data_IF_666130219556
#
_entry.id   IF_666130219556
#
_cell.length_a   1.000
_cell.length_b   1.000
_cell.length_c   1.000
_cell.angle_alpha   90.00
_cell.angle_beta   90.00
_cell.angle_gamma   90.00
#
_symmetry.space_group_name_H-M   'P 1'
#
loop_
_entity.id
_entity.type
_entity.pdbx_description
1 polymer ?
#
# COMPACT_ATOMS: atom_id res chain seq x y z
N UNK A 1 -27.39 -5.69 7.57
CA UNK A 1 -26.11 -6.84 7.31
C UNK A 1 -25.93 -6.78 6.26
N UNK A 2 -24.27 -7.30 6.16
CA UNK A 2 -23.67 -7.30 4.79
C UNK A 2 -24.31 -8.91 4.09
N UNK A 3 -24.55 -9.03 2.88
CA UNK A 3 -24.77 -10.33 2.70
C UNK A 3 -23.12 -11.18 3.08
N UNK A 4 -23.96 -12.25 2.74
CA UNK A 4 -22.42 -13.50 3.01
C UNK A 4 -21.16 -13.19 1.64
N UNK A 5 -21.70 -13.07 1.16
CA UNK A 5 -20.68 -12.50 -0.48
C UNK A 5 -20.35 -11.48 -0.04
N UNK A 6 -20.22 -10.01 0.63
CA UNK A 6 -19.62 -9.12 0.92
C UNK A 6 -18.41 -9.34 2.02
N UNK A 7 -19.31 -10.70 2.87
CA UNK A 7 -18.35 -10.74 3.49
C UNK A 7 -17.27 -11.94 3.12
N UNK A 8 -17.57 -12.49 1.84
CA UNK A 8 -16.38 -13.65 1.62
C UNK A 8 -15.05 -12.66 0.26
N UNK A 9 -16.11 -11.56 -0.15
CA UNK A 9 -15.14 -10.42 -0.57
C UNK A 9 -14.22 -9.66 0.43
N UNK A 10 -15.24 -9.34 1.41
CA UNK A 10 -13.75 -9.24 2.61
C UNK A 10 -13.05 -9.79 3.05
N UNK A 11 -13.04 -10.70 3.64
CA UNK A 11 -11.86 -11.93 3.96
C UNK A 11 -11.58 -11.73 2.40
N UNK A 12 -11.16 -12.79 1.60
CA UNK A 12 -10.32 -12.75 0.74
C UNK A 12 -9.79 -11.88 0.06
N UNK A 13 -10.20 -10.61 -0.07
CA UNK A 13 -9.39 -9.15 -0.56
C UNK A 13 -7.96 -9.04 0.74
N UNK A 14 -8.64 -9.96 1.86
CA UNK A 14 -7.32 -9.47 3.34
C UNK A 14 -6.30 -10.66 3.43
N UNK A 15 -6.58 -11.93 3.39
CA UNK A 15 -6.10 -12.80 3.54
C UNK A 15 -6.21 -14.26 2.67
N UNK A 16 -6.44 -13.60 1.31
CA UNK A 16 -6.26 -15.05 0.39
C UNK A 16 -4.82 -15.36 -0.03
N UNK A 17 -4.19 -16.36 -0.86
CA UNK A 17 -3.59 -17.35 -0.87
C UNK A 17 -2.92 -16.59 -1.95
N UNK A 18 -2.46 -15.21 -2.90
CA UNK A 18 -2.41 -14.93 -3.54
C UNK A 18 -1.92 -13.73 -2.96
N UNK A 19 -1.84 -13.24 -1.94
CA UNK A 19 -1.79 -11.84 -1.30
C UNK A 19 -0.40 -12.03 -0.83
N UNK A 20 1.09 -10.94 -1.42
CA UNK A 20 1.95 -10.63 -0.74
C UNK A 20 2.32 -9.83 -0.02
N UNK A 21 3.32 -10.49 1.09
CA UNK A 21 3.21 -9.49 2.50
C UNK A 21 4.24 -9.29 2.74
N UNK A 22 5.46 -9.98 1.99
CA UNK A 22 6.81 -9.63 2.23
C UNK A 22 7.50 -9.78 0.80
N UNK A 23 9.35 -9.57 0.64
CA UNK A 23 9.71 -9.84 -0.12
C UNK A 23 9.88 -10.84 -0.36
N UNK A 24 10.14 -12.18 0.46
CA UNK A 24 9.93 -13.70 -0.02
C UNK A 24 8.61 -14.46 -0.26
N UNK A 25 7.85 -13.86 -0.56
CA UNK A 25 6.49 -14.24 -1.06
C UNK A 25 6.09 -14.21 -2.00
N UNK A 26 6.63 -13.85 -3.15
CA UNK A 26 6.75 -13.46 -4.58
C UNK A 26 7.56 -14.92 -6.08
N UNK A 27 7.42 -15.58 -5.87
CA UNK A 27 8.05 -16.59 -6.74
C UNK A 27 7.79 -16.82 -7.85
N UNK A 28 6.64 -16.21 -8.48
CA UNK A 28 5.59 -16.35 -9.49
C UNK A 28 5.28 -15.15 -10.38
N UNK A 29 6.25 -13.68 -10.25
CA UNK A 29 5.93 -12.38 -10.24
C UNK A 29 6.20 -12.25 -12.14
N UNK A 30 5.14 -11.85 -12.80
CA UNK A 30 5.64 -11.50 -14.05
C UNK A 30 6.30 -9.72 -13.87
N UNK A 31 6.52 -9.17 -14.63
CA UNK A 31 6.69 -8.02 -15.23
C UNK A 31 6.05 -7.49 -16.30
N UNK A 32 5.82 -6.24 -15.50
CA UNK A 32 4.42 -5.04 -15.97
C UNK A 32 5.27 -4.23 -16.35
N UNK A 33 4.37 -3.23 -17.21
CA UNK A 33 5.07 -1.64 -17.81
C UNK A 33 4.77 -0.77 -16.42
N UNK A 34 4.18 -1.09 -15.41
CA UNK A 34 3.56 -0.60 -14.10
C UNK A 34 4.69 -1.13 -13.13
N UNK A 35 5.44 -2.26 -13.28
CA UNK A 35 6.22 -2.76 -12.78
C UNK A 35 7.84 -1.85 -12.95
N UNK A 36 7.96 -2.03 -14.22
CA UNK A 36 9.09 -1.39 -14.69
C UNK A 36 9.47 0.42 -14.39
N UNK A 37 8.06 0.80 -14.46
CA UNK A 37 8.10 2.32 -13.88
C UNK A 37 8.60 2.37 -12.70
N UNK A 38 7.51 1.06 -11.50
CA UNK A 38 8.03 1.68 -10.00
C UNK A 38 10.00 1.05 -9.98
N UNK A 39 10.58 0.33 -10.64
CA UNK A 39 11.80 -0.14 -10.63
C UNK A 39 12.53 1.27 -11.05
N UNK A 40 11.95 2.00 -11.91
CA UNK A 40 12.91 3.15 -12.63
C UNK A 40 12.91 4.43 -11.42
N UNK A 41 11.67 4.31 -10.87
CA UNK A 41 12.00 4.96 -9.64
C UNK A 41 12.39 5.04 -8.28
N UNK A 42 12.05 3.35 -8.33
CA UNK A 42 13.33 2.94 -6.83
C UNK A 42 14.82 3.05 -7.09
N UNK A 43 15.11 2.97 -8.60
CA UNK A 43 16.72 2.72 -8.89
C UNK A 43 17.39 4.18 -8.65
N UNK A 44 16.29 5.50 -8.61
CA UNK A 44 16.77 6.66 -8.47
C UNK A 44 16.70 7.01 -6.69
N UNK A 45 16.06 6.42 -6.31
CA UNK A 45 15.91 6.32 -4.61
C UNK A 45 17.86 5.93 -3.66
N UNK A 46 18.23 4.78 -4.91
CA UNK A 46 19.50 4.68 -4.16
C UNK A 46 20.61 5.90 -4.52
N UNK A 47 20.26 6.74 -5.34
CA UNK A 47 21.18 7.73 -5.80
C UNK A 47 21.04 8.94 -5.03
N UNK A 48 19.60 9.48 -4.54
CA UNK A 48 19.21 10.59 -3.81
C UNK A 48 18.01 10.22 -2.91
N UNK A 49 18.44 11.24 -2.07
CA UNK A 49 17.38 11.43 -0.95
C UNK A 49 16.37 12.44 -1.18
N UNK A 50 15.31 12.50 -0.35
CA UNK A 50 14.67 13.57 0.33
C UNK A 50 13.36 12.95 -1.02
N UNK A 51 12.72 11.98 -1.48
CA UNK A 51 12.39 12.00 -2.39
C UNK A 51 10.88 10.70 -1.44
N UNK A 52 9.78 11.45 -2.00
CA UNK A 52 8.33 10.57 -1.44
C UNK A 52 7.45 10.44 -2.71
N UNK A 53 7.18 8.84 -2.89
CA UNK A 53 6.73 8.51 -3.89
C UNK A 53 5.53 7.56 -3.06
N UNK A 54 4.51 7.77 -4.01
CA UNK A 54 3.30 7.08 -3.75
C UNK A 54 3.02 6.16 -4.76
N UNK A 55 2.77 5.05 -4.16
CA UNK A 55 2.49 3.67 -5.00
C UNK A 55 1.01 3.52 -4.98
N UNK A 56 0.13 3.82 -6.43
CA UNK A 56 -1.22 4.23 -6.60
C UNK A 56 -1.66 2.61 -6.96
N UNK A 57 -3.08 2.57 -7.05
CA UNK A 57 -4.01 0.85 -7.39
C UNK A 57 -4.66 0.76 -6.75
N UNK A 58 -5.71 0.39 -7.54
CA UNK A 58 -7.11 0.05 -7.29
C UNK A 58 -6.88 -1.85 -6.17
N UNK A 59 -7.41 -1.93 -5.43
CA UNK A 59 -7.89 -2.88 -4.69
C UNK A 59 -7.49 -4.40 -5.68
N UNK A 60 -6.44 -5.19 -5.07
CA UNK A 60 -6.55 -6.20 -6.01
C UNK A 60 -5.62 -6.32 -6.92
N UNK A 61 -5.02 -5.13 -7.72
CA UNK A 61 -4.39 -4.88 -8.76
C UNK A 61 -2.39 -5.22 -8.17
N UNK A 62 -2.29 -5.84 -6.97
CA UNK A 62 -0.88 -6.37 -6.70
C UNK A 62 0.28 -5.17 -6.21
N UNK A 63 -0.29 -4.04 -5.74
CA UNK A 63 0.43 -2.98 -5.42
C UNK A 63 2.13 -3.84 -4.79
N UNK A 64 1.45 -4.07 -3.41
CA UNK A 64 2.57 -5.42 -2.60
C UNK A 64 3.69 -5.86 -3.26
N UNK A 65 2.83 -6.99 -3.87
CA UNK A 65 3.73 -7.87 -4.97
C UNK A 65 4.73 -6.70 -6.18
N UNK A 66 4.20 -5.70 -6.51
CA UNK A 66 5.37 -4.93 -7.64
C UNK A 66 6.26 -4.37 -6.60
N UNK A 67 6.03 -3.46 -5.64
CA UNK A 67 6.49 -3.11 -4.33
C UNK A 67 7.78 -3.77 -3.67
N UNK A 68 7.75 -5.24 -3.38
CA UNK A 68 8.61 -6.07 -2.72
C UNK A 68 9.65 -6.77 -4.11
N UNK A 69 8.68 -6.51 -5.24
CA UNK A 69 9.78 -7.18 -6.01
C UNK A 69 11.04 -6.24 -6.28
N UNK A 70 10.73 -4.64 -6.41
CA UNK A 70 11.09 -4.26 -6.80
C UNK A 70 12.12 -3.35 -6.16
N UNK A 71 11.45 -3.96 -4.59
CA UNK A 71 12.65 -3.64 -3.41
C UNK A 71 13.93 -4.55 -3.83
N UNK A 72 13.09 -5.86 -3.98
CA UNK A 72 14.63 -7.00 -4.22
C UNK A 72 15.46 -6.99 -4.82
N UNK A 73 14.57 -6.34 -6.37
CA UNK A 73 15.88 -6.11 -7.60
C UNK A 73 16.70 -5.15 -7.67
N UNK A 74 16.35 -4.24 -6.79
CA UNK A 74 17.05 -2.77 -6.59
C UNK A 74 17.96 -2.95 -5.32
N UNK A 75 17.87 -3.64 -4.57
CA UNK A 75 18.84 -3.88 -3.54
C UNK A 75 18.68 -2.62 -2.82
N UNK A 76 17.49 -2.07 -2.64
CA UNK A 76 17.49 -0.65 -1.29
C UNK A 76 16.88 -1.73 -0.35
N UNK A 77 18.29 -0.91 0.93
CA UNK A 77 17.99 -0.83 2.18
C UNK A 77 16.81 -0.35 2.55
N UNK A 78 15.69 -0.96 3.23
CA UNK A 78 14.68 -0.61 3.72
C UNK A 78 13.79 -0.83 4.90
N UNK A 79 13.82 0.11 5.61
CA UNK A 79 13.02 0.77 7.00
C UNK A 79 11.35 0.29 6.39
N UNK A 80 11.17 -0.88 6.85
CA UNK A 80 9.48 -0.86 6.80
C UNK A 80 8.94 -0.29 8.28
N UNK A 81 7.80 0.73 8.38
CA UNK A 81 7.02 1.07 9.06
C UNK A 81 6.30 -0.07 9.46
N UNK A 82 5.89 -0.33 11.04
CA UNK A 82 4.88 -1.17 11.71
C UNK A 82 4.27 -0.38 12.80
N UNK A 83 3.04 -0.70 13.02
CA UNK A 83 2.46 -0.04 14.26
C UNK A 83 1.90 -0.57 14.98
N UNK A 84 1.75 -0.69 16.39
CA UNK A 84 1.19 -1.29 17.05
C UNK A 84 -0.04 -0.73 17.74
N UNK A 85 -1.20 -0.31 16.64
CA UNK A 85 -2.17 0.12 17.41
C UNK A 85 -3.40 -0.98 18.01
N UNK A 86 -3.58 -1.02 19.54
CA UNK A 86 -4.72 -1.39 20.37
C UNK A 86 -5.73 -1.81 19.48
N UNK A 87 -6.81 -0.39 18.71
CA UNK A 87 -7.89 -0.21 19.19
C UNK A 87 -8.08 0.71 17.67
N UNK A 88 -9.59 0.42 16.78
CA UNK A 88 -10.20 1.22 16.48
C UNK A 88 -10.31 2.80 16.99
N UNK A 89 -10.54 2.44 17.85
CA UNK A 89 -11.26 4.64 18.72
C UNK A 89 -10.19 4.53 19.33
N UNK A 90 -8.34 4.60 18.87
CA UNK A 90 -7.47 5.44 19.03
C UNK A 90 -7.55 6.69 18.59
N UNK A 91 -7.54 7.94 19.22
CA UNK A 91 -7.59 9.12 18.76
C UNK A 91 -6.01 9.77 17.51
N UNK A 92 -6.53 10.32 16.76
CA UNK A 92 -5.15 10.64 15.95
C UNK A 92 -3.85 11.09 15.92
N UNK A 93 -4.36 11.77 17.26
CA UNK A 93 -2.85 12.15 18.15
C UNK A 93 -2.25 10.79 18.67
N UNK A 94 -3.14 9.75 19.31
CA UNK A 94 -2.71 8.98 20.03
C UNK A 94 -2.22 7.87 18.68
N UNK A 95 -2.55 7.88 17.69
CA UNK A 95 -2.01 7.25 16.23
C UNK A 95 -0.39 8.00 16.23
N UNK A 96 -0.31 9.11 16.26
CA UNK A 96 0.61 9.66 15.84
C UNK A 96 1.88 9.12 17.08
N UNK A 97 0.95 9.50 18.35
CA UNK A 97 2.26 9.58 19.43
C UNK A 97 2.43 7.64 19.50
N UNK A 98 1.87 6.74 19.35
CA UNK A 98 2.33 5.67 19.12
C UNK A 98 3.21 4.52 18.04
N UNK A 99 2.85 5.37 16.88
CA UNK A 99 3.99 5.93 15.85
C UNK A 99 5.19 6.09 16.08
N UNK A 100 5.39 7.09 16.77
CA UNK A 100 6.74 7.68 17.36
C UNK A 100 7.24 6.79 18.40
N UNK A 101 6.48 6.72 18.96
CA UNK A 101 6.99 5.59 20.28
C UNK A 101 6.86 4.40 19.54
N UNK A 102 7.02 3.51 18.25
CA UNK A 102 7.04 2.21 17.88
C UNK A 102 8.60 2.49 17.27
N UNK A 103 8.58 3.39 16.35
CA UNK A 103 9.83 4.03 15.78
C UNK A 103 10.98 4.43 16.51
N UNK A 104 10.95 5.13 17.71
CA UNK A 104 11.85 5.09 18.72
C UNK A 104 12.04 3.38 19.21
N UNK A 105 11.05 3.08 19.51
CA UNK A 105 11.70 1.37 19.98
C UNK A 105 12.70 0.37 19.35
N UNK A 106 12.07 0.64 17.64
CA UNK A 106 12.16 0.29 16.45
C UNK A 106 13.67 0.46 16.56
N UNK A 107 14.15 1.82 16.34
CA UNK A 107 15.27 2.45 16.10
C UNK A 107 16.50 2.58 17.62
N UNK A 108 16.05 2.31 18.23
CA UNK A 108 16.56 2.27 19.90
C UNK A 108 17.16 3.76 20.05
N UNK A 109 15.78 4.76 19.83
CA UNK A 109 16.01 6.19 20.05
C UNK A 109 15.69 6.88 21.39
N UNK A 110 15.98 7.82 21.68
CA UNK A 110 15.59 7.94 23.20
C UNK A 110 14.56 9.59 22.72
N UNK A 111 14.91 10.05 21.29
CA UNK A 111 13.89 10.85 20.95
C UNK A 111 13.28 10.60 19.27
N UNK A 112 12.65 11.57 19.35
CA UNK A 112 11.85 11.72 17.73
C UNK A 112 12.83 11.88 16.70
N UNK A 113 13.78 13.04 17.25
CA UNK A 113 15.01 13.30 16.10
C UNK A 113 16.19 12.32 15.99
N UNK A 114 15.91 12.10 16.85
CA UNK A 114 17.32 10.59 17.03
C UNK A 114 16.44 9.94 16.11
N UNK A 115 15.50 9.29 15.93
CA UNK A 115 14.62 8.42 15.78
C UNK A 115 14.74 8.76 14.30
N UNK A 116 14.33 9.77 13.55
CA UNK A 116 14.15 10.30 12.45
C UNK A 116 15.75 10.22 11.52
N UNK A 117 17.09 10.62 12.23
CA UNK A 117 18.52 10.94 11.80
C UNK A 117 18.71 9.10 11.87
N UNK A 118 18.40 8.39 11.90
CA UNK A 118 18.59 6.58 12.06
C UNK A 118 18.00 6.30 10.96
N UNK A 119 16.46 6.61 10.11
CA UNK A 119 15.77 6.43 9.44
C UNK A 119 16.85 7.11 8.16
N UNK A 120 17.77 7.66 8.03
CA UNK A 120 18.71 8.16 6.89
C UNK A 120 19.30 7.19 6.76
N UNK A 121 19.84 6.71 7.60
CA UNK A 121 20.63 5.23 7.39
C UNK A 121 20.30 4.54 5.90
N UNK A 122 18.81 3.83 5.88
CA UNK A 122 18.33 2.89 5.28
C UNK A 122 17.98 3.92 3.71
N UNK A 123 17.65 3.04 2.60
CA UNK A 123 17.70 3.93 1.67
C UNK A 123 16.14 4.14 0.82
N UNK A 124 15.29 3.87 1.90
CA UNK A 124 13.90 3.83 1.74
C UNK A 124 13.21 3.78 3.47
N UNK A 125 12.24 4.58 3.56
CA UNK A 125 11.31 4.33 4.78
C UNK A 125 9.56 3.91 3.87
N UNK A 126 9.58 2.25 4.28
CA UNK A 126 8.11 2.07 3.55
C UNK A 126 7.03 2.01 4.34
N UNK A 127 6.20 2.79 4.51
CA UNK A 127 4.36 2.68 4.72
C UNK A 127 3.91 1.62 4.03
N UNK A 128 4.21 0.56 4.26
CA UNK A 128 3.19 -0.48 3.51
C UNK A 128 2.62 -1.47 3.90
N UNK A 129 2.21 -2.65 3.84
CA UNK A 129 1.62 -3.97 4.62
C UNK A 129 1.32 -4.08 5.67
N UNK A 130 2.97 -4.10 6.36
CA UNK A 130 3.18 -4.26 7.99
C UNK A 130 2.61 -2.59 8.60
N UNK A 131 2.21 -1.43 7.91
CA UNK A 131 1.87 -0.76 8.72
C UNK A 131 -0.04 -0.79 8.13
N UNK A 132 -0.13 -0.49 7.65
CA UNK A 132 -1.38 -0.78 6.62
C UNK A 132 -2.76 -1.76 7.25
N UNK A 133 -1.74 -3.43 7.22
CA UNK A 133 -2.54 -4.36 7.28
C UNK A 133 -2.33 -5.19 8.78
N UNK A 134 -1.65 -4.91 9.77
CA UNK A 134 -1.02 -5.47 10.81
C UNK A 134 -1.90 -6.71 11.56
N UNK A 135 -3.39 -6.01 11.02
CA UNK A 135 -4.23 -6.77 11.86
C UNK A 135 -3.98 -8.20 11.11
N UNK A 136 -3.66 -8.81 10.38
CA UNK A 136 -3.58 -9.99 9.66
C UNK A 136 -2.63 -10.72 10.18
N UNK A 137 -1.35 -10.11 10.64
CA UNK A 137 -0.04 -10.72 10.55
C UNK A 137 -0.20 -10.99 12.43
N UNK A 138 -0.80 -10.08 13.17
CA UNK A 138 -1.10 -10.17 14.88
C UNK A 138 -2.28 -10.09 15.08
N UNK A 139 -3.10 -10.88 15.91
CA UNK A 139 -4.61 -10.92 15.77
C UNK A 139 -5.16 -9.57 17.13
N UNK A 140 -3.99 -9.44 17.78
CA UNK A 140 -4.04 -8.44 19.04
C UNK A 140 -4.19 -7.25 18.47
N UNK A 141 -3.71 -6.72 17.27
CA UNK A 141 -3.13 -5.43 16.55
C UNK A 141 -4.24 -5.15 15.70
N UNK A 142 -4.36 -3.45 15.87
CA UNK A 142 -5.27 -3.28 14.06
C UNK A 142 -4.47 -2.75 13.31
N UNK A 143 -4.20 -2.51 11.76
CA UNK A 143 -3.47 -1.87 11.13
C UNK A 143 -4.31 -0.67 10.75
N UNK A 144 -3.66 0.28 10.04
CA UNK A 144 -3.71 1.77 9.55
C UNK A 144 -4.96 1.66 8.83
N UNK A 145 -5.54 1.11 7.80
CA UNK A 145 -6.39 0.34 7.17
C UNK A 145 -7.51 0.11 7.88
N UNK A 146 -7.37 -0.52 8.73
CA UNK A 146 -8.95 -0.91 9.71
C UNK A 146 -9.19 0.13 9.98
N UNK A 147 -7.64 0.97 11.08
CA UNK A 147 -8.26 2.08 11.71
C UNK A 147 -9.11 3.04 11.15
N UNK A 148 -8.51 3.41 9.64
CA UNK A 148 -8.80 4.55 8.90
C UNK A 148 -10.30 4.46 8.29
N UNK A 149 -10.77 2.79 8.10
CA UNK A 149 -12.07 2.56 7.52
C UNK A 149 -13.11 2.57 8.57
N UNK A 150 -12.94 2.53 10.16
CA UNK A 150 -13.89 2.77 11.39
C UNK A 150 -13.95 3.87 11.47
N UNK A 151 -13.37 5.27 10.96
CA UNK A 151 -13.12 6.38 11.56
C UNK A 151 -13.16 7.62 10.12
N UNK A 152 -14.25 8.15 9.92
CA UNK A 152 -14.63 8.88 8.57
C UNK A 152 -13.90 10.31 8.89
N UNK A 153 -13.89 10.93 10.00
CA UNK A 153 -13.15 12.15 9.61
C UNK A 153 -11.16 12.53 10.86
N UNK A 154 -11.37 11.19 11.46
CA UNK A 154 -9.99 11.49 12.31
C UNK A 154 -9.09 11.01 11.37
N UNK A 155 -9.14 10.58 10.45
CA UNK A 155 -7.65 10.22 8.97
C UNK A 155 -7.38 11.85 8.50
N UNK A 156 -8.06 12.13 8.23
CA UNK A 156 -8.26 13.87 7.92
C UNK A 156 -6.94 14.59 8.93
N UNK A 157 -7.58 14.53 10.21
CA UNK A 157 -6.59 15.01 11.16
C UNK A 157 -5.56 14.39 11.69
N UNK A 158 -5.49 13.16 11.63
CA UNK A 158 -3.96 12.35 11.07
C UNK A 158 -2.98 13.09 10.48
N UNK A 159 -3.66 13.28 8.77
CA UNK A 159 -2.91 13.95 7.80
C UNK A 159 -2.21 14.86 7.98
N UNK A 160 -2.93 16.04 9.21
CA UNK A 160 -3.05 17.20 9.17
C UNK A 160 -1.51 17.47 10.27
N UNK A 161 -1.45 16.38 11.09
CA UNK A 161 -0.78 15.92 12.25
C UNK A 161 1.11 15.29 11.54
N UNK A 162 0.47 14.64 10.60
CA UNK A 162 2.03 14.15 10.02
C UNK A 162 2.27 15.50 9.35
N UNK A 163 1.40 16.03 8.47
CA UNK A 163 2.29 17.18 7.49
C UNK A 163 2.92 18.44 8.76
N UNK A 164 2.08 18.75 9.47
CA UNK A 164 2.96 19.58 10.85
C UNK A 164 4.45 18.82 10.85
N UNK A 165 4.47 17.81 11.52
CA UNK A 165 5.15 17.13 11.61
C UNK A 165 6.64 17.07 10.86
N UNK A 166 5.98 16.88 9.28
CA UNK A 166 6.84 16.94 8.35
C UNK A 166 7.63 18.71 8.22
N UNK A 167 7.19 19.42 7.99
CA UNK A 167 7.05 21.00 8.13
C UNK A 167 8.44 21.27 9.67
N UNK A 168 8.03 20.76 10.84
CA UNK A 168 8.70 21.07 11.84
C UNK A 168 9.88 20.45 11.50
N UNK A 169 10.01 19.35 10.89
CA UNK A 169 11.40 18.18 11.06
C UNK A 169 11.52 17.82 9.63
N UNK A 170 11.70 18.91 8.55
CA UNK A 170 11.94 19.11 7.22
C UNK A 170 13.39 18.61 6.68
N UNK A 171 14.23 19.16 7.50
CA UNK A 171 15.97 18.91 7.79
C UNK A 171 15.52 17.26 7.49
N UNK A 172 15.42 16.75 8.58
CA UNK A 172 15.36 15.53 8.39
C UNK A 172 15.03 14.35 7.43
N UNK A 173 13.86 15.19 7.14
CA UNK A 173 12.45 14.45 5.91
C UNK A 173 13.38 14.74 5.21
N UNK A 174 14.03 15.77 4.19
CA UNK A 174 15.01 16.19 3.00
C UNK A 174 15.99 14.84 3.37
N UNK A 175 16.27 14.14 3.83
CA UNK A 175 17.54 12.67 3.91
C UNK A 175 16.89 12.06 3.61
N UNK A 176 15.55 11.39 3.90
CA UNK A 176 15.21 9.76 3.56
C UNK A 176 14.70 9.84 2.41
N UNK A 177 13.81 9.21 1.53
CA UNK A 177 13.32 8.65 0.61
C UNK A 177 12.00 8.06 1.69
N UNK A 178 10.80 8.49 1.30
CA UNK A 178 9.35 7.80 2.18
C UNK A 178 8.89 7.21 0.42
N UNK A 179 8.88 5.58 1.07
CA UNK A 179 7.45 4.96 -0.22
C UNK A 179 6.47 5.03 0.80
N UNK A 180 4.99 5.05 0.01
CA UNK A 180 3.76 5.17 0.58
C UNK A 180 3.08 4.10 -0.48
N UNK A 181 2.50 3.04 -0.07
CA UNK A 181 1.84 2.50 -0.35
C UNK A 181 0.20 2.87 -0.06
N UNK A 182 -0.20 3.85 -0.80
CA UNK A 182 -1.15 4.57 -0.72
C UNK A 182 -2.78 3.67 -1.54
N UNK A 183 -3.95 3.51 -0.50
CA UNK A 183 -4.93 3.54 -1.00
C UNK A 183 -5.92 4.26 -0.30
N UNK A 184 -6.63 4.91 -0.71
CA UNK A 184 -7.19 6.12 -0.13
C UNK A 184 -8.75 6.28 -0.27
N UNK A 185 -9.02 5.00 0.45
CA UNK A 185 -10.71 4.65 0.54
C UNK A 185 -11.34 5.51 1.22
N UNK A 186 -12.99 5.93 0.39
CA UNK A 186 -13.54 6.96 1.12
C UNK A 186 -15.00 6.10 1.32
N UNK A 187 -15.39 6.29 2.33
CA UNK A 187 -16.53 5.41 2.36
C UNK A 187 -17.76 6.27 2.57
N UNK A 188 -18.41 6.81 1.62
CA UNK A 188 -19.87 7.39 0.77
C UNK A 188 -20.76 6.54 0.56
N UNK A 189 -22.13 6.65 1.96
CA UNK A 189 -23.53 6.65 1.54
C UNK A 189 -23.15 5.13 1.41
N UNK A 190 -22.04 4.17 2.20
CA UNK A 190 -22.42 3.07 2.60
C UNK A 190 -21.41 2.15 1.65
N UNK A 191 -21.01 2.80 0.15
CA UNK A 191 -20.71 2.20 -0.80
C UNK A 191 -18.92 2.78 -0.10
N UNK A 192 -18.13 1.94 -0.91
CA UNK A 192 -16.58 2.12 -0.66
C UNK A 192 -16.26 2.52 -2.43
N UNK A 193 -15.15 3.63 -2.34
CA UNK A 193 -14.72 4.54 -3.44
C UNK A 193 -13.20 4.57 -2.97
N UNK A 194 -12.37 4.41 -3.93
CA UNK A 194 -10.75 4.61 -3.83
C UNK A 194 -10.97 6.25 -4.54
N UNK A 195 -10.58 6.76 -3.61
CA UNK A 195 -10.76 8.22 -4.06
C UNK A 195 -9.66 8.80 -5.75
N UNK A 196 -9.03 7.96 -5.57
CA UNK A 196 -7.40 7.74 -6.96
C UNK A 196 -8.01 7.10 -7.94
N UNK A 197 -9.07 6.30 -7.93
CA UNK A 197 -9.72 5.43 -9.08
C UNK A 197 -11.19 5.78 -9.28
N UNK A 198 -11.89 5.82 -7.99
CA UNK A 198 -13.22 5.50 -8.17
C UNK A 198 -14.51 6.85 -8.39
N UNK A 199 -13.43 7.71 -8.29
CA UNK A 199 -14.12 9.19 -8.65
C UNK A 199 -14.49 10.08 -9.57
N UNK A 200 -13.89 9.26 -10.88
CA UNK A 200 -14.08 9.81 -12.37
C UNK A 200 -13.13 10.81 -12.42
N UNK A 201 -13.67 12.07 -12.66
CA UNK A 201 -12.84 13.09 -12.90
C UNK A 201 -11.99 14.08 -11.65
N UNK A 202 -13.15 13.81 -10.62
CA UNK A 202 -12.36 14.13 -9.87
C UNK A 202 -10.69 13.48 -9.11
N UNK A 203 -10.59 12.28 -9.27
CA UNK A 203 -9.87 11.45 -8.59
C UNK A 203 -8.66 11.89 -10.12
N UNK A 204 -9.13 12.14 -11.40
CA UNK A 204 -7.59 12.46 -11.81
C UNK A 204 -6.51 13.94 -11.69
N UNK A 205 -7.97 14.52 -11.14
CA UNK A 205 -7.29 16.07 -10.40
C UNK A 205 -6.80 15.79 -9.39
N UNK A 206 -6.91 14.77 -8.47
CA UNK A 206 -6.28 14.52 -7.30
C UNK A 206 -4.85 13.70 -7.47
N UNK A 207 -4.78 12.76 -8.41
CA UNK A 207 -4.02 12.22 -8.92
C UNK A 207 -2.85 13.34 -9.81
N UNK A 208 -3.15 14.23 -10.35
CA UNK A 208 -2.33 15.37 -10.88
C UNK A 208 -1.91 16.32 -9.67
N UNK A 209 -2.87 16.37 -8.49
CA UNK A 209 -2.17 17.53 -7.35
C UNK A 209 -0.54 16.67 -6.80
N UNK A 210 -1.02 15.21 -6.94
CA UNK A 210 -0.34 14.67 -5.82
C UNK A 210 1.08 14.20 -6.77
N UNK A 211 1.05 14.17 -8.29
CA UNK A 211 2.29 14.06 -9.11
C UNK A 211 3.08 15.14 -9.64
N UNK A 212 2.16 16.85 -9.25
CA UNK A 212 2.73 17.90 -8.93
C UNK A 212 3.63 17.73 -7.63
N UNK A 213 3.35 17.13 -6.74
CA UNK A 213 4.02 17.47 -5.12
C UNK A 213 5.01 16.68 -5.34
N UNK A 214 4.61 15.11 -5.83
CA UNK A 214 5.39 14.17 -5.38
C UNK A 214 5.49 12.92 -6.51
N UNK A 215 6.18 11.75 -6.29
CA UNK A 215 6.52 11.00 -7.14
C UNK A 215 5.18 9.78 -7.44
N UNK A 216 4.78 10.04 -8.32
CA UNK A 216 3.65 8.84 -8.54
C UNK A 216 3.90 7.97 -9.07
N UNK A 217 3.45 6.72 -8.90
CA UNK A 217 3.33 5.32 -9.63
C UNK A 217 2.18 4.96 -9.70
N UNK A 218 1.63 4.35 -10.94
CA UNK A 218 0.30 3.77 -10.58
C UNK A 218 0.65 2.60 -11.42
N UNK A 219 0.20 1.29 -10.50
CA UNK A 219 0.02 0.06 -10.61
C UNK A 219 -0.94 -0.30 -11.43
N UNK A 220 -1.37 -0.33 -12.48
CA UNK A 220 -2.49 -0.71 -13.13
C UNK A 220 -2.28 -1.83 -14.35
N UNK A 221 -2.91 -2.37 -14.80
CA UNK A 221 -2.44 -3.52 -16.23
C UNK A 221 -3.63 -3.29 -17.47
N UNK A 222 -2.72 -3.59 -18.41
CA UNK A 222 -3.79 -3.84 -19.70
C UNK A 222 -4.65 -5.40 -19.35
N UNK A 223 -5.48 -5.65 -19.62
CA UNK A 223 -6.11 -6.64 -20.49
C UNK A 223 -4.33 -8.43 -20.63
N UNK A 224 -4.12 -7.53 -21.83
CA UNK A 224 -2.96 -8.53 -22.10
C UNK A 224 -1.87 -9.15 -20.96
N UNK A 225 -1.61 -8.29 -20.36
CA UNK A 225 -0.43 -8.02 -18.83
C UNK A 225 -1.45 -8.71 -17.64
N UNK A 226 -2.59 -8.56 -17.43
CA UNK A 226 -3.57 -9.12 -16.31
C UNK A 226 -3.15 -11.10 -16.81
N UNK A 227 -3.86 -10.91 -18.10
CA UNK A 227 -3.83 -12.79 -18.69
C UNK A 227 -2.67 -13.36 -18.29
N UNK A 228 -1.86 -12.57 -19.11
CA UNK A 228 -0.30 -12.92 -18.89
C UNK A 228 0.05 -13.08 -17.15
N UNK A 229 -0.16 -12.90 -16.22
CA UNK A 229 -0.01 -12.58 -14.93
C UNK A 229 -1.40 -14.17 -13.95
N UNK A 230 -1.95 -14.06 -14.89
CA UNK A 230 -3.19 -15.11 -14.52
C UNK A 230 -2.93 -16.46 -14.47
N UNK A 231 -2.12 -16.88 -16.00
CA UNK A 231 -2.01 -17.98 -16.66
C UNK A 231 -0.24 -18.39 -16.27
N UNK A 232 0.50 -17.61 -15.56
CA UNK A 232 1.44 -17.51 -15.06
C UNK A 232 1.01 -18.70 -13.59
N UNK A 233 0.33 -18.14 -12.98
CA UNK A 233 -0.55 -18.66 -11.44
C UNK A 233 -1.00 -20.11 -11.98
N UNK A 234 -2.00 -19.75 -12.49
CA UNK A 234 -2.84 -21.05 -13.51
C UNK A 234 -2.49 -21.24 -14.53
N UNK A 235 -1.99 -23.08 -14.54
CA UNK A 235 -1.51 -23.76 -15.20
C UNK A 235 -2.90 -24.33 -15.71
N UNK A 236 -2.92 -24.55 -17.34
CA UNK A 236 -4.17 -24.75 -18.11
C UNK A 236 -5.51 -24.34 -17.98
N UNK A 237 -5.42 -22.97 -17.63
CA UNK A 237 -7.32 -22.20 -17.43
C UNK A 237 -7.49 -22.04 -18.90
N UNK A 238 -8.80 -22.31 -18.69
CA UNK A 238 -9.60 -22.08 -20.00
C UNK A 238 -9.75 -20.26 -20.36
N UNK A 239 -9.03 -19.63 -21.22
CA UNK A 239 -9.15 -18.34 -21.85
C UNK A 239 -10.85 -17.89 -21.56
N UNK A 240 -11.84 -18.41 -21.95
CA UNK A 240 -13.17 -18.10 -21.58
C UNK A 240 -13.64 -17.85 -20.40
N UNK A 241 -12.84 -18.64 -19.31
CA UNK A 241 -13.02 -18.26 -17.83
C UNK A 241 -12.40 -16.90 -16.94
N UNK A 242 -11.01 -17.11 -17.71
CA UNK A 242 -9.78 -15.46 -17.59
C UNK A 242 -11.22 -14.71 -18.17
N UNK A 243 -11.75 -14.22 -19.18
CA UNK A 243 -12.35 -13.42 -19.70
C UNK A 243 -13.66 -12.93 -19.52
N UNK A 244 -14.47 -13.85 -18.41
CA UNK A 244 -15.45 -13.85 -17.91
C UNK A 244 -15.33 -12.94 -16.40
N UNK A 245 -14.40 -13.75 -15.92
CA UNK A 245 -13.42 -12.95 -14.74
C UNK A 245 -12.92 -11.79 -15.02
N UNK A 246 -12.49 -11.53 -16.01
CA UNK A 246 -12.10 -9.98 -16.34
C UNK A 246 -13.15 -9.04 -16.50
N UNK A 247 -14.50 -9.50 -17.45
CA UNK A 247 -15.60 -8.97 -17.41
C UNK A 247 -15.96 -8.51 -15.89
N UNK A 248 -16.25 -9.37 -15.04
CA UNK A 248 -16.13 -9.23 -13.84
C UNK A 248 -15.76 -8.55 -12.64
N UNK A 249 -14.80 -8.70 -12.54
CA UNK A 249 -13.46 -8.06 -12.06
C UNK A 249 -12.40 -6.92 -12.17
N UNK A 250 -12.71 -6.78 -13.76
CA UNK A 250 -11.67 -5.85 -14.79
C UNK A 250 -9.91 -6.16 -14.19
N UNK A 251 -8.74 -5.17 -14.62
CA UNK A 251 -7.94 -5.81 -15.01
C UNK A 251 -7.33 -5.74 -13.10
N UNK A 252 -7.62 -7.00 -12.24
CA UNK A 252 -7.12 -7.16 -11.12
C UNK A 252 -6.82 -8.06 -11.00
N UNK A 253 -5.77 -8.70 -10.98
CA UNK A 253 -5.55 -9.92 -11.10
C UNK A 253 -5.66 -10.75 -10.00
N UNK A 254 -5.52 -10.14 -8.40
CA UNK A 254 -5.80 -10.97 -7.26
C UNK A 254 -6.84 -11.33 -7.31
N UNK A 255 -7.67 -10.78 -7.52
CA UNK A 255 -9.66 -11.02 -7.23
C UNK A 255 -10.10 -11.76 -8.40
N UNK A 256 -9.49 -11.70 -9.65
CA UNK A 256 -9.61 -13.27 -10.53
C UNK A 256 -8.99 -14.18 -10.61
N UNK A 257 -7.15 -14.09 -9.42
CA UNK A 257 -6.98 -15.32 -9.26
C UNK A 257 -7.90 -16.22 -7.52
N UNK A 258 -8.21 -15.31 -6.67
CA UNK A 258 -8.71 -15.51 -6.11
C UNK A 258 -10.78 -16.28 -6.54
N UNK A 259 -10.78 -15.92 -7.43
CA UNK A 259 -12.30 -16.39 -8.02
C UNK A 259 -12.35 -17.35 -8.95
N UNK A 260 -11.03 -17.75 -9.49
CA UNK A 260 -10.64 -19.03 -10.15
C UNK A 260 -10.20 -20.15 -9.47
N UNK A 261 -9.61 -19.81 -8.32
CA UNK A 261 -8.92 -20.72 -7.60
C UNK A 261 -9.37 -20.27 -6.24
N UNK A 262 -10.55 -20.46 -5.41
CA UNK A 262 -10.86 -20.55 -4.48
C UNK A 262 -10.07 -21.20 -2.42
N UNK A 263 -10.00 -20.78 -2.13
CA UNK A 263 -9.59 -20.90 -1.12
C UNK A 263 -9.95 -22.63 -0.43
#
# INVERSE_FOLDING_TARGET
MSTPREELLKTTIYTGPHKVNSRSDNSNFVPTNSFLNLKKAFIKLKKSKGKIVHVLGAPGTGKSANIYHALKETGLETYEVSSTLPSVNTSPSQVFEILITDLKKNTGSKTKKEAYLKLKEYDVVLFADKFHDQHLLQDDLIGFSLWTRNNTFWPLIFYFICIKEYIQFHKEFQNMNLVFQTAWRLQLRGKKYDIFTDLGWLSRILVKLLTYLFCVVEISYSRAETINIIKSHLKDINQKKIDDALHKFGCRPRLILEYLEPP
#
